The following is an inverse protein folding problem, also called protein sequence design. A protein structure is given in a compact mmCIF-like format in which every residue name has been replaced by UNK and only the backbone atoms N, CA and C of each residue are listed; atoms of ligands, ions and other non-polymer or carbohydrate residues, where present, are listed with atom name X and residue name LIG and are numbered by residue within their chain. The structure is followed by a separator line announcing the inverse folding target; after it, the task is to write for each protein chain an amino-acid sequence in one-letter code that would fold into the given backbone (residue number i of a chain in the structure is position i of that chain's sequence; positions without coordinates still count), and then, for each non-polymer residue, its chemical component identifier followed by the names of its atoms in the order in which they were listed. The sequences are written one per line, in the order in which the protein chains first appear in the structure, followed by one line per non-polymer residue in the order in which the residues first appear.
data_IF_130197793029
#
_entry.id   IF_130197793029
#
_cell.length_a   1.000
_cell.length_b   1.000
_cell.length_c   1.000
_cell.angle_alpha   90.00
_cell.angle_beta   90.00
_cell.angle_gamma   90.00
#
_symmetry.space_group_name_H-M   'P 1'
#
loop_
_entity.id
_entity.type
_entity.pdbx_description
1 polymer ?
#
# COMPACT_ATOMS: atom_id res chain seq x y z
N UNK A 1 16.82 -25.17 3.14
CA UNK A 1 15.74 -24.28 3.25
C UNK A 1 17.09 -22.86 1.93
N UNK A 2 16.59 -22.45 1.23
CA UNK A 2 17.50 -21.52 0.84
C UNK A 2 17.69 -20.12 1.65
N UNK A 3 18.75 -19.56 1.63
CA UNK A 3 19.13 -18.33 2.17
C UNK A 3 18.34 -17.17 2.15
N UNK A 4 17.74 -16.17 2.92
CA UNK A 4 17.31 -14.86 2.09
C UNK A 4 17.97 -13.95 1.85
N UNK A 5 18.45 -13.42 0.85
CA UNK A 5 18.92 -12.21 0.16
C UNK A 5 18.51 -10.82 -0.01
N UNK A 6 16.91 -11.19 0.02
CA UNK A 6 16.58 -9.88 -0.32
C UNK A 6 14.92 -9.27 0.22
N UNK A 7 14.63 -8.71 0.29
CA UNK A 7 12.97 -8.22 1.25
C UNK A 7 12.70 -7.26 -0.16
N UNK A 8 11.01 -7.68 -0.01
CA UNK A 8 10.32 -6.85 -0.87
C UNK A 8 9.04 -6.35 0.18
N UNK A 9 8.63 -5.43 -0.24
CA UNK A 9 7.86 -4.72 0.77
C UNK A 9 6.62 -4.80 -0.59
N UNK A 10 5.59 -4.96 0.21
CA UNK A 10 4.54 -3.37 -0.11
C UNK A 10 4.37 -2.14 0.20
N UNK A 11 3.80 -1.16 -0.10
CA UNK A 11 3.43 0.51 0.16
C UNK A 11 2.62 0.67 1.11
N UNK A 12 1.16 0.49 0.54
CA UNK A 12 -0.01 1.05 1.03
C UNK A 12 -0.45 -0.16 2.67
N UNK A 13 -0.26 0.72 3.72
CA UNK A 13 -0.15 -0.37 4.99
C UNK A 13 0.77 -1.13 5.52
N UNK A 14 1.73 -1.07 4.88
CA UNK A 14 2.66 -1.78 5.11
C UNK A 14 3.86 -0.51 5.72
N UNK A 15 4.94 0.11 4.44
CA UNK A 15 5.51 0.97 4.76
C UNK A 15 5.06 2.58 5.05
N UNK A 16 3.73 2.30 4.33
CA UNK A 16 2.97 3.95 4.30
C UNK A 16 1.94 3.42 4.85
N UNK A 17 1.72 4.65 5.59
CA UNK A 17 0.36 4.63 6.52
C UNK A 17 -0.83 5.14 5.99
N UNK A 18 -1.25 4.34 4.67
CA UNK A 18 -2.37 4.78 4.12
C UNK A 18 -3.94 5.32 4.99
N UNK A 19 -3.77 4.08 5.84
CA UNK A 19 -5.24 4.10 6.14
C UNK A 19 -5.33 5.51 7.57
N UNK A 20 -4.08 5.91 8.16
CA UNK A 20 -4.41 7.06 9.16
C UNK A 20 -4.04 8.20 8.35
N UNK A 21 -2.66 8.23 6.98
CA UNK A 21 -3.44 9.46 5.84
C UNK A 21 -4.39 9.87 4.95
N UNK A 22 -5.16 8.72 5.15
CA UNK A 22 -6.87 8.48 4.14
C UNK A 22 -7.42 9.47 5.15
N UNK A 23 -7.86 9.01 6.69
CA UNK A 23 -8.51 9.45 7.73
C UNK A 23 -8.07 10.82 7.97
N UNK A 24 -7.36 11.11 7.92
CA UNK A 24 -7.22 13.18 7.85
C UNK A 24 -7.32 13.16 7.05
N UNK A 25 -7.19 12.92 5.46
CA UNK A 25 -7.46 13.50 4.55
C UNK A 25 -9.02 13.92 4.01
N UNK A 26 -9.69 12.36 4.94
CA UNK A 26 -11.45 12.75 4.61
C UNK A 26 -11.59 14.00 5.56
N UNK A 27 -11.05 13.60 6.82
CA UNK A 27 -11.55 14.49 8.09
C UNK A 27 -11.17 16.21 7.49
N UNK A 28 -9.75 16.33 6.24
CA UNK A 28 -9.95 17.70 5.98
C UNK A 28 -10.78 17.58 5.22
N UNK A 29 -11.25 17.22 3.76
CA UNK A 29 -12.24 16.96 2.98
C UNK A 29 -13.15 17.37 3.13
N UNK A 30 -14.18 16.40 4.62
CA UNK A 30 -15.49 17.01 4.52
C UNK A 30 -15.49 18.10 5.15
N UNK A 31 -14.38 18.68 5.89
CA UNK A 31 -14.63 20.35 6.96
C UNK A 31 -14.56 21.07 5.78
N UNK A 32 -14.13 20.91 4.53
CA UNK A 32 -14.26 21.88 3.24
C UNK A 32 -15.10 22.01 2.59
N UNK A 33 -16.08 20.95 2.90
CA UNK A 33 -17.28 20.67 2.46
C UNK A 33 -18.22 21.56 3.52
N UNK A 34 -17.92 21.97 4.75
CA UNK A 34 -18.96 22.12 5.31
C UNK A 34 -19.44 21.39 6.24
N UNK A 35 -18.98 19.78 6.69
CA UNK A 35 -19.02 18.91 7.29
C UNK A 35 -18.37 18.14 8.33
N UNK A 36 -18.84 18.48 9.65
CA UNK A 36 -18.06 17.97 10.60
C UNK A 36 -18.23 16.62 10.51
N UNK A 37 -16.61 15.91 10.72
CA UNK A 37 -16.74 14.38 9.79
C UNK A 37 -16.78 13.66 11.39
N UNK A 38 -17.85 12.90 11.33
CA UNK A 38 -18.19 12.02 12.60
C UNK A 38 -17.41 10.78 12.31
N UNK A 39 -17.28 9.57 13.05
CA UNK A 39 -17.11 8.43 13.18
C UNK A 39 -17.90 7.41 11.72
N UNK A 40 -19.17 7.72 12.11
CA UNK A 40 -20.03 6.67 10.81
C UNK A 40 -19.75 7.57 9.66
N UNK A 41 -19.51 8.70 9.45
CA UNK A 41 -18.56 9.12 8.36
C UNK A 41 -17.66 8.57 7.39
N UNK A 42 -17.00 8.53 8.33
CA UNK A 42 -15.40 7.68 7.89
C UNK A 42 -15.46 6.17 7.66
N UNK A 43 -16.46 5.64 8.11
CA UNK A 43 -16.41 4.19 8.33
C UNK A 43 -17.10 4.16 7.35
N UNK A 44 -18.12 5.04 6.81
CA UNK A 44 -19.07 5.34 5.07
C UNK A 44 -18.03 5.20 4.21
N UNK A 45 -16.64 5.94 4.32
CA UNK A 45 -15.74 6.48 3.22
C UNK A 45 -14.88 5.15 2.93
N UNK A 46 -14.52 4.42 4.30
CA UNK A 46 -13.65 3.75 3.91
C UNK A 46 -13.96 1.92 3.52
N UNK A 47 -15.76 2.05 3.96
CA UNK A 47 -16.76 0.65 3.43
C UNK A 47 -16.60 1.39 1.88
N UNK A 48 -16.91 2.69 1.29
CA UNK A 48 -17.22 2.72 0.07
C UNK A 48 -15.58 2.16 -1.17
N UNK A 49 -14.26 2.41 -0.37
CA UNK A 49 -13.22 2.80 -0.46
C UNK A 49 -12.66 1.09 -0.78
N UNK A 50 -13.18 -0.03 -0.12
CA UNK A 50 -13.01 -1.05 0.01
C UNK A 50 -13.96 -1.96 -0.98
N UNK A 51 -15.16 -1.17 -1.22
CA UNK A 51 -15.47 -2.26 -2.23
C UNK A 51 -15.15 -1.42 -3.64
N UNK A 52 -14.55 -0.36 -3.78
CA UNK A 52 -14.96 -0.17 -5.22
C UNK A 52 -13.73 -0.04 -5.68
N UNK A 53 -12.38 -0.18 -4.49
CA UNK A 53 -11.10 -0.69 -5.10
C UNK A 53 -11.26 -2.21 -5.56
N UNK A 54 -12.38 -3.31 -5.06
CA UNK A 54 -12.16 -4.87 -5.28
C UNK A 54 -13.34 -4.52 -6.81
N UNK A 55 -13.99 -4.12 -6.80
CA UNK A 55 -14.43 -3.60 -8.44
C UNK A 55 -13.62 -3.40 -9.22
N UNK A 56 -12.61 -2.14 -8.90
CA UNK A 56 -11.37 -2.04 -9.98
C UNK A 56 -10.59 -2.86 -10.48
N UNK A 57 -10.05 -3.98 -9.29
CA UNK A 57 -9.32 -4.88 -9.18
C UNK A 57 -9.74 -6.54 -10.48
N UNK A 58 -10.88 -6.44 -10.09
CA UNK A 58 -11.84 -7.68 -10.80
C UNK A 58 -11.82 -7.28 -12.08
N UNK A 59 -11.36 -5.92 -12.49
CA UNK A 59 -11.96 -5.22 -14.36
C UNK A 59 -13.44 -4.76 -14.00
N UNK A 60 -14.51 -4.97 -13.52
CA UNK A 60 -15.46 -4.50 -13.23
C UNK A 60 -15.95 -3.25 -13.71
N UNK A 61 -15.12 -2.18 -13.18
CA UNK A 61 -15.24 -0.81 -13.41
C UNK A 61 -13.25 -0.17 -13.78
N UNK A 62 -13.14 1.15 -14.32
CA UNK A 62 -12.20 2.04 -14.77
C UNK A 62 -12.17 2.41 -13.21
N UNK A 63 -10.75 2.95 -13.66
CA UNK A 63 -9.84 3.33 -12.20
C UNK A 63 -10.51 5.13 -11.71
N UNK A 64 -11.22 5.68 -13.20
CA UNK A 64 -12.06 6.59 -12.38
C UNK A 64 -13.33 6.38 -12.05
N UNK A 65 -13.59 5.87 -12.51
CA UNK A 65 -15.25 5.41 -12.27
C UNK A 65 -15.05 4.74 -11.03
N UNK A 66 -13.93 4.44 -10.19
CA UNK A 66 -14.21 3.82 -8.69
C UNK A 66 -14.19 5.04 -7.57
N UNK A 67 -13.56 5.76 -8.35
CA UNK A 67 -13.56 7.23 -7.36
C UNK A 67 -15.18 7.98 -7.83
N UNK A 68 -14.98 8.43 -8.57
CA UNK A 68 -16.79 8.40 -8.55
C UNK A 68 -17.95 7.42 -7.72
N UNK A 69 -18.01 6.55 -7.93
CA UNK A 69 -18.54 5.42 -7.04
C UNK A 69 -18.50 5.80 -5.70
N UNK A 70 -17.48 5.99 -4.96
CA UNK A 70 -16.94 6.43 -3.83
C UNK A 70 -17.68 7.60 -3.28
N UNK A 71 -17.63 8.21 -3.87
CA UNK A 71 -18.21 9.89 -3.50
C UNK A 71 -20.04 9.32 -3.96
N UNK A 72 -19.97 8.56 -4.83
CA UNK A 72 -21.68 8.41 -4.99
C UNK A 72 -22.42 7.74 -3.75
N UNK A 73 -21.27 6.83 -3.17
CA UNK A 73 -21.70 5.98 -1.80
C UNK A 73 -21.63 6.81 -0.38
N UNK A 74 -20.91 7.22 -0.40
CA UNK A 74 -20.46 8.33 1.09
C UNK A 74 -20.81 9.50 1.48
N UNK A 75 -20.96 10.38 0.46
CA UNK A 75 -21.31 11.53 0.55
C UNK A 75 -22.78 12.07 0.68
N UNK A 76 -23.73 11.79 -0.21
CA UNK A 76 -25.42 11.85 0.13
C UNK A 76 -25.76 11.63 1.34
N UNK A 77 -25.39 10.69 2.49
CA UNK A 77 -25.88 10.37 3.56
C UNK A 77 -25.24 11.70 4.37
N UNK A 78 -24.65 12.28 4.25
CA UNK A 78 -24.16 13.70 4.94
C UNK A 78 -24.44 14.88 4.46
N UNK A 79 -25.67 14.97 3.95
CA UNK A 79 -26.27 15.63 3.18
C UNK A 79 -25.19 16.57 2.01
N UNK A 80 -24.53 16.19 1.37
CA UNK A 80 -23.87 16.71 0.30
C UNK A 80 -24.53 16.81 -0.88
N UNK A 81 -24.89 17.42 -1.92
CA UNK A 81 -25.27 17.19 -3.41
C UNK A 81 -23.99 17.31 -3.85
N UNK A 82 -24.33 16.51 -4.68
CA UNK A 82 -23.25 15.87 -5.82
C UNK A 82 -23.31 16.58 -6.69
N UNK A 83 -22.41 16.89 -7.85
CA UNK A 83 -22.00 17.00 -8.98
C UNK A 83 -22.79 15.83 -10.08
N UNK A 84 -23.40 16.21 -11.22
CA UNK A 84 -24.51 15.60 -12.06
C UNK A 84 -23.01 14.93 -13.09
N UNK A 85 -22.66 15.65 -13.61
CA UNK A 85 -21.61 15.53 -14.79
C UNK A 85 -20.39 14.64 -14.14
N UNK A 86 -19.84 14.03 -14.51
CA UNK A 86 -18.48 13.28 -14.38
C UNK A 86 -17.58 14.15 -13.88
N UNK A 87 -17.10 15.51 -15.00
CA UNK A 87 -16.38 16.20 -14.79
C UNK A 87 -16.53 16.77 -12.98
N UNK A 88 -17.57 17.15 -12.74
CA UNK A 88 -17.87 17.72 -11.34
C UNK A 88 -17.42 16.53 -10.28
N UNK A 89 -17.80 15.55 -10.34
CA UNK A 89 -17.26 14.03 -9.82
C UNK A 89 -15.34 14.03 -9.72
N UNK A 90 -14.75 14.24 -10.83
CA UNK A 90 -13.41 14.00 -10.46
C UNK A 90 -13.08 15.35 -9.81
N UNK A 91 -13.36 16.64 -10.17
CA UNK A 91 -12.98 17.63 -9.54
C UNK A 91 -13.31 17.82 -7.98
N UNK A 92 -14.10 17.22 -7.62
CA UNK A 92 -14.90 16.87 -5.90
C UNK A 92 -13.68 16.02 -5.72
N UNK A 93 -13.24 14.87 -6.56
CA UNK A 93 -12.38 14.00 -5.97
C UNK A 93 -11.28 14.10 -5.91
N UNK A 94 -10.90 15.48 -6.60
CA UNK A 94 -9.49 15.93 -6.70
C UNK A 94 -8.93 16.46 -5.27
N UNK A 95 -10.33 17.30 -4.52
CA UNK A 95 -10.08 18.19 -3.65
C UNK A 95 -9.85 17.20 -2.50
N UNK A 96 -10.37 16.17 -2.68
CA UNK A 96 -10.03 14.49 -1.41
C UNK A 96 -8.87 14.46 -1.78
N UNK A 97 -8.04 14.14 -3.05
CA UNK A 97 -6.66 13.68 -3.21
C UNK A 97 -5.85 14.63 -3.06
N UNK A 98 -6.10 16.24 -2.80
CA UNK A 98 -5.37 17.07 -2.45
C UNK A 98 -5.13 16.83 -0.72
N UNK A 99 -6.20 16.69 -0.05
CA UNK A 99 -6.53 16.31 1.21
C UNK A 99 -5.52 15.43 1.77
N UNK A 100 -5.73 14.37 1.30
CA UNK A 100 -5.19 13.54 1.34
C UNK A 100 -3.61 13.51 1.35
N UNK A 101 -2.79 14.17 0.22
CA UNK A 101 -1.83 14.23 -0.29
C UNK A 101 -0.86 14.94 1.15
N UNK A 102 -1.94 16.16 1.32
CA UNK A 102 -1.28 17.03 2.61
C UNK A 102 -1.14 16.18 3.47
N UNK A 103 -1.70 15.10 3.67
CA UNK A 103 -1.48 13.84 5.26
C UNK A 103 -0.71 13.04 4.69
N UNK A 104 0.09 12.68 4.25
CA UNK A 104 0.95 11.72 3.60
C UNK A 104 1.90 11.36 4.60
N UNK A 105 1.97 10.64 5.12
CA UNK A 105 3.26 9.76 5.96
C UNK A 105 3.76 8.63 5.78
N UNK A 106 4.84 8.02 5.99
CA UNK A 106 5.48 6.87 6.71
C UNK A 106 4.90 6.34 7.46
N UNK A 107 5.23 5.09 8.18
CA UNK A 107 5.32 4.58 9.56
C UNK A 107 6.79 4.68 10.28
N UNK A 108 6.34 5.14 11.35
CA UNK A 108 7.75 5.69 11.32
C UNK A 108 9.12 5.29 11.87
N UNK A 109 9.04 3.74 11.84
CA UNK A 109 10.27 2.93 11.76
C UNK A 109 10.50 2.42 10.27
N UNK A 110 9.65 2.93 9.12
CA UNK A 110 9.72 2.08 8.02
C UNK A 110 11.23 2.75 7.28
N UNK A 111 11.31 4.04 7.25
CA UNK A 111 12.60 4.25 6.59
C UNK A 111 13.91 3.61 7.04
N UNK A 112 13.72 3.36 9.00
CA UNK A 112 14.56 2.98 9.63
C UNK A 112 15.24 1.66 9.33
N UNK A 113 13.83 0.75 9.47
CA UNK A 113 14.27 -0.54 9.18
C UNK A 113 14.45 -0.81 7.40
N UNK A 114 14.67 -0.07 6.29
CA UNK A 114 14.92 -0.20 5.35
C UNK A 114 16.39 0.00 5.25
N UNK A 115 16.91 0.79 5.89
CA UNK A 115 18.40 1.16 5.91
C UNK A 115 18.95 0.34 6.69
N UNK A 116 18.34 -0.38 8.15
CA UNK A 116 18.98 -1.41 8.67
C UNK A 116 18.74 -2.83 7.63
N UNK A 117 18.12 -2.95 7.03
CA UNK A 117 17.98 -4.46 5.97
C UNK A 117 19.36 -4.26 4.65
N UNK A 118 19.79 -2.90 4.46
CA UNK A 118 20.70 -2.48 3.60
C UNK A 118 22.03 -2.72 4.62
N UNK A 119 21.92 -2.21 5.33
CA UNK A 119 23.13 -2.14 6.26
C UNK A 119 23.58 -3.53 6.38
N UNK A 120 22.69 -4.73 7.01
CA UNK A 120 23.01 -5.96 7.13
C UNK A 120 23.29 -6.97 5.55
N UNK A 121 23.10 -6.31 4.57
CA UNK A 121 23.75 -6.65 3.22
C UNK A 121 22.06 -7.35 2.20
N UNK A 122 21.25 -6.95 2.70
CA UNK A 122 20.01 -7.70 1.98
C UNK A 122 19.89 -6.50 0.84
N UNK A 123 19.12 -6.84 -0.42
CA UNK A 123 18.68 -6.39 -1.00
C UNK A 123 17.18 -5.67 -0.55
N UNK A 124 16.83 -4.43 -1.29
CA UNK A 124 15.27 -4.28 -0.66
C UNK A 124 14.29 -3.71 -1.72
N UNK A 125 13.48 -4.31 -1.97
CA UNK A 125 12.68 -3.77 -3.21
C UNK A 125 11.14 -3.49 -2.46
N UNK A 126 10.52 -2.93 -3.62
CA UNK A 126 9.32 -2.54 -3.24
C UNK A 126 7.91 -3.07 -4.24
N UNK A 127 7.23 -3.73 -4.33
CA UNK A 127 5.73 -4.09 -5.21
C UNK A 127 4.55 -3.53 -4.63
N UNK A 128 3.83 -2.78 -5.43
CA UNK A 128 2.69 -2.20 -4.78
C UNK A 128 1.63 -1.69 -6.25
N UNK A 129 0.53 -2.40 -5.93
CA UNK A 129 -0.68 -2.11 -6.59
C UNK A 129 -1.19 -0.29 -6.84
N UNK A 130 -1.25 0.27 -7.96
CA UNK A 130 -1.66 1.12 -8.39
C UNK A 130 -1.18 2.43 -9.40
N UNK A 131 -1.86 3.48 -9.03
CA UNK A 131 -1.32 4.72 -10.65
C UNK A 131 0.16 4.91 -10.16
N UNK A 132 1.03 4.88 -11.27
CA UNK A 132 2.63 5.31 -11.27
C UNK A 132 2.90 6.41 -10.28
N UNK A 133 1.93 7.30 -11.16
CA UNK A 133 2.68 9.01 -10.50
C UNK A 133 2.35 9.00 -9.04
N UNK A 134 0.92 8.36 -8.92
CA UNK A 134 0.88 8.72 -6.99
C UNK A 134 1.30 7.75 -6.26
N UNK A 135 1.98 6.91 -6.71
CA UNK A 135 2.52 5.79 -5.78
C UNK A 135 4.59 6.54 -5.76
N UNK A 136 4.42 6.51 -6.75
CA UNK A 136 6.09 7.41 -6.89
C UNK A 136 6.65 8.85 -6.04
N UNK A 137 5.29 9.28 -6.05
CA UNK A 137 5.27 10.80 -5.41
C UNK A 137 4.87 10.38 -3.76
N UNK A 138 4.03 9.58 -3.41
CA UNK A 138 3.89 8.62 -1.86
C UNK A 138 5.54 8.57 -1.42
N UNK A 139 6.20 7.40 -2.34
CA UNK A 139 7.90 6.86 -1.90
C UNK A 139 8.69 8.41 -1.60
N UNK A 140 8.57 9.57 -2.91
CA UNK A 140 9.16 11.10 -2.67
C UNK A 140 9.18 11.81 -1.51
N UNK A 141 7.96 11.63 -1.06
CA UNK A 141 7.37 12.65 -0.35
C UNK A 141 7.44 11.86 1.13
N UNK A 142 7.67 10.73 1.45
CA UNK A 142 8.56 10.14 2.78
C UNK A 142 9.35 9.56 2.51
N UNK A 143 10.46 9.82 2.16
CA UNK A 143 11.78 9.88 2.01
C UNK A 143 12.13 8.24 2.32
N UNK A 144 11.39 7.29 1.12
CA UNK A 144 11.57 6.05 1.09
C UNK A 144 12.05 5.61 -0.02
N UNK A 145 11.81 6.30 -0.78
CA UNK A 145 12.26 5.87 -2.87
C UNK A 145 14.14 5.98 -2.09
N UNK A 146 14.74 6.68 -2.05
CA UNK A 146 16.41 6.26 -2.32
C UNK A 146 16.81 4.99 -1.31
N UNK A 147 16.24 4.44 -0.53
CA UNK A 147 16.30 3.47 0.35
C UNK A 147 16.08 1.84 -0.36
N UNK A 148 15.41 2.43 -1.67
CA UNK A 148 14.92 1.11 -2.74
C UNK A 148 15.76 0.94 -3.55
N UNK A 149 16.29 -0.37 -3.77
CA UNK A 149 17.58 -0.95 -4.66
C UNK A 149 16.42 -1.15 -6.29
N UNK A 150 14.67 -1.06 -6.07
CA UNK A 150 14.13 -1.07 -7.14
C UNK A 150 12.94 -1.03 -6.50
N UNK A 151 11.63 -0.19 -7.51
CA UNK A 151 10.10 0.00 -7.13
C UNK A 151 9.60 -0.74 -8.64
N UNK A 152 8.56 -1.65 -8.09
CA UNK A 152 7.37 -2.27 -8.95
C UNK A 152 6.61 -1.48 -8.74
N UNK A 153 6.10 -0.79 -9.81
CA UNK A 153 4.06 -0.76 -9.68
C UNK A 153 3.24 -1.09 -10.86
N UNK A 154 2.18 -1.46 -10.24
CA UNK A 154 1.49 -2.50 -11.22
C UNK A 154 0.81 -1.83 -12.21
N UNK A 155 0.71 -0.70 -12.42
CA UNK A 155 0.41 0.34 -13.62
C UNK A 155 1.48 -0.09 -14.83
N UNK A 156 2.65 0.19 -14.55
CA UNK A 156 4.13 0.43 -15.14
C UNK A 156 4.46 -1.32 -15.84
N UNK A 157 3.85 -2.12 -14.15
CA UNK A 157 4.00 -3.31 -14.88
C UNK A 157 3.19 -4.37 -16.10
N UNK A 158 1.95 -3.80 -16.12
CA UNK A 158 0.86 -4.42 -16.91
C UNK A 158 0.58 -5.76 -15.96
N UNK A 159 1.07 -5.96 -14.43
CA UNK A 159 0.59 -7.18 -13.86
C UNK A 159 0.37 -6.42 -12.17
N UNK A 160 -0.95 -7.02 -11.45
CA UNK A 160 -1.08 -6.57 -10.25
C UNK A 160 -0.69 -8.25 -9.69
N UNK A 161 -0.47 -7.68 -8.26
CA UNK A 161 -0.77 -8.96 -6.92
C UNK A 161 -2.03 -8.71 -6.87
N UNK A 162 -2.54 -10.47 -7.17
CA UNK A 162 -1.99 -11.27 -6.03
C UNK A 162 -1.00 -11.96 -7.57
N UNK A 163 -1.07 -11.79 -8.48
CA UNK A 163 -0.56 -12.66 -9.66
C UNK A 163 0.80 -12.73 -9.03
N UNK A 164 1.82 -14.06 -9.52
CA UNK A 164 2.79 -14.50 -9.24
C UNK A 164 3.58 -13.75 -10.53
N UNK A 165 3.34 -13.49 -11.61
CA UNK A 165 4.43 -12.82 -12.79
C UNK A 165 5.01 -11.42 -11.70
N UNK A 166 3.98 -10.32 -11.11
CA UNK A 166 4.33 -9.41 -10.23
C UNK A 166 5.54 -9.47 -9.29
N UNK A 167 5.31 -10.56 -8.36
CA UNK A 167 6.45 -10.73 -7.58
C UNK A 167 8.17 -11.32 -8.41
N UNK A 168 7.73 -12.24 -9.56
CA UNK A 168 8.49 -12.93 -10.20
C UNK A 168 9.77 -11.73 -10.76
N UNK A 169 8.84 -10.81 -11.14
CA UNK A 169 9.22 -9.20 -11.66
C UNK A 169 10.25 -8.72 -10.85
N UNK A 170 9.87 -8.74 -9.54
CA UNK A 170 10.23 -8.02 -8.08
C UNK A 170 11.56 -8.42 -8.17
N UNK A 171 11.70 -9.90 -7.90
CA UNK A 171 12.93 -11.08 -7.92
C UNK A 171 13.81 -10.82 -8.71
N UNK A 172 13.89 -10.34 -10.08
CA UNK A 172 14.15 -10.16 -11.20
C UNK A 172 15.07 -9.20 -11.24
N UNK A 173 14.38 -8.11 -10.85
CA UNK A 173 15.10 -7.02 -10.53
C UNK A 173 15.50 -6.67 -9.28
N UNK A 174 15.55 -7.47 -8.29
CA UNK A 174 16.49 -7.94 -7.09
C UNK A 174 17.60 -8.70 -7.14
N UNK A 175 17.74 -9.25 -8.39
CA UNK A 175 18.79 -10.04 -9.01
C UNK A 175 18.70 -11.38 -8.17
N UNK A 176 17.70 -11.68 -7.39
CA UNK A 176 17.56 -12.68 -6.46
C UNK A 176 16.66 -14.19 -7.21
N UNK A 177 16.79 -15.14 -7.31
CA UNK A 177 15.55 -16.43 -6.62
C UNK A 177 14.42 -15.81 -5.94
N UNK A 178 13.42 -16.16 -6.45
CA UNK A 178 12.48 -15.81 -5.51
C UNK A 178 12.27 -16.49 -4.45
N UNK A 179 12.74 -17.74 -4.25
CA UNK A 179 12.68 -18.58 -2.67
C UNK A 179 14.11 -17.80 -1.90
N UNK A 180 14.73 -16.42 -2.40
CA UNK A 180 16.03 -15.78 -1.96
C UNK A 180 15.33 -14.80 -1.34
N UNK A 181 13.87 -14.46 -1.66
CA UNK A 181 12.90 -13.38 -1.05
C UNK A 181 11.95 -13.38 0.04
N UNK A 182 12.02 -12.80 1.17
CA UNK A 182 10.74 -12.19 1.56
C UNK A 182 10.03 -11.46 1.11
N UNK A 183 8.50 -11.51 1.39
CA UNK A 183 7.80 -10.49 1.07
C UNK A 183 6.85 -9.80 1.92
N UNK A 184 7.34 -8.92 2.40
CA UNK A 184 6.30 -8.34 3.59
C UNK A 184 5.06 -7.91 2.69
N UNK A 185 3.86 -7.87 3.73
CA UNK A 185 2.65 -6.97 2.64
C UNK A 185 1.53 -7.30 3.99
N UNK A 186 0.51 -6.31 3.99
CA UNK A 186 -0.44 -6.14 4.82
C UNK A 186 -1.63 -6.87 4.81
N UNK A 187 -1.49 -7.63 3.43
CA UNK A 187 -3.13 -8.35 3.10
C UNK A 187 -2.71 -9.54 2.61
N UNK A 188 -3.27 -10.31 3.09
CA UNK A 188 -2.96 -11.89 3.03
C UNK A 188 -2.76 -12.69 1.95
N UNK A 189 -4.07 -12.37 1.30
CA UNK A 189 -4.46 -13.02 -0.11
C UNK A 189 -3.63 -12.08 -1.27
N UNK A 190 -3.28 -10.84 -1.50
CA UNK A 190 -2.89 -9.99 -2.64
C UNK A 190 -1.20 -10.20 -1.94
N UNK A 191 -0.90 -9.94 -0.56
CA UNK A 191 0.96 -10.12 -0.86
C UNK A 191 1.70 -11.49 -0.25
N UNK A 192 0.76 -12.04 0.90
CA UNK A 192 1.14 -13.05 1.40
C UNK A 192 1.44 -14.37 0.40
N UNK A 193 0.03 -14.38 0.08
CA UNK A 193 -0.44 -15.93 -0.63
C UNK A 193 -0.15 -15.83 -2.37
N UNK A 194 -0.05 -14.42 -3.09
CA UNK A 194 0.48 -13.81 -4.20
C UNK A 194 2.29 -14.44 -4.61
N UNK A 195 3.01 -14.07 -3.12
CA UNK A 195 4.07 -13.94 -2.73
C UNK A 195 4.85 -15.65 -3.00
N UNK A 196 3.97 -16.30 -2.01
CA UNK A 196 3.86 -17.79 -1.90
C UNK A 196 3.37 -18.14 -2.87
N UNK A 197 2.50 -17.95 -4.20
CA UNK A 197 2.72 -19.05 -5.45
C UNK A 197 3.65 -18.33 -6.63
N UNK A 198 4.52 -17.15 -6.12
CA UNK A 198 5.67 -17.35 -6.73
C UNK A 198 6.67 -17.81 -6.54
N UNK A 199 6.86 -18.48 -5.20
CA UNK A 199 7.99 -19.25 -4.38
C UNK A 199 8.57 -18.51 -3.53
N UNK A 200 8.02 -16.99 -3.48
CA UNK A 200 8.59 -16.18 -2.12
C UNK A 200 8.39 -17.01 -0.99
N UNK A 201 9.02 -15.90 0.54
CA UNK A 201 8.56 -16.15 1.58
C UNK A 201 7.48 -15.36 2.11
N UNK A 202 6.54 -15.27 2.08
CA UNK A 202 5.26 -14.38 2.70
C UNK A 202 4.82 -14.50 4.27
N UNK A 203 5.24 -12.61 4.52
CA UNK A 203 5.06 -12.42 5.87
C UNK A 203 3.86 -11.51 5.70
N UNK A 204 2.95 -11.41 7.22
CA UNK A 204 1.50 -10.59 7.09
C UNK A 204 2.30 -10.02 8.18
N UNK A 205 2.03 -8.41 7.94
CA UNK A 205 1.97 -7.55 9.06
C UNK A 205 0.85 -6.66 8.93
N UNK A 206 0.49 -7.03 10.42
CA UNK A 206 -1.05 -5.54 10.66
C UNK A 206 -0.28 -4.55 11.31
N UNK A 207 -0.13 -3.26 10.76
CA UNK A 207 0.07 -1.79 11.70
C UNK A 207 -0.67 -1.04 12.33
N UNK A 208 -1.88 -2.05 12.26
CA UNK A 208 -3.12 -1.45 13.07
C UNK A 208 -3.62 -1.85 14.34
N UNK A 209 -2.64 -2.90 14.69
CA UNK A 209 -2.97 -3.82 15.99
C UNK A 209 -2.19 -3.21 17.01
N UNK A 210 -3.34 -3.03 18.12
CA UNK A 210 -2.83 -2.60 19.39
C UNK A 210 -1.74 -2.35 20.08
N UNK A 211 -0.82 -3.25 19.28
CA UNK A 211 0.45 -3.58 20.52
C UNK A 211 1.65 -3.72 19.60
N UNK A 212 1.05 -3.29 18.12
CA UNK A 212 2.34 -3.35 17.26
C UNK A 212 3.27 -1.77 16.98
N UNK A 213 4.41 -1.86 17.99
CA UNK A 213 5.30 -0.75 17.63
C UNK A 213 5.83 -0.30 16.44
N UNK A 214 5.76 -1.70 15.54
CA UNK A 214 6.68 -1.36 14.61
C UNK A 214 7.05 -3.17 14.12
N UNK A 215 7.16 -3.01 13.03
CA UNK A 215 7.35 -4.38 12.33
C UNK A 215 9.08 -4.82 12.05
N UNK A 216 9.51 -3.76 12.41
CA UNK A 216 11.36 -4.00 12.38
C UNK A 216 11.57 -5.87 13.04
N UNK A 217 11.50 -5.67 14.30
CA UNK A 217 11.83 -6.96 14.81
C UNK A 217 11.01 -8.45 14.48
N UNK A 218 9.82 -8.27 13.49
CA UNK A 218 9.29 -9.28 13.26
C UNK A 218 9.71 -9.81 11.80
N UNK A 219 10.19 -8.83 11.35
CA UNK A 219 10.84 -8.59 9.89
C UNK A 219 12.29 -9.53 10.11
N UNK A 220 12.70 -9.23 10.78
CA UNK A 220 14.66 -9.43 11.31
C UNK A 220 14.40 -10.74 11.89
N UNK A 221 13.08 -11.17 12.64
CA UNK A 221 12.94 -12.35 13.36
C UNK A 221 13.32 -13.61 12.34
N UNK A 222 12.12 -13.25 11.79
CA UNK A 222 11.86 -13.91 10.14
C UNK A 222 13.17 -14.23 9.31
N UNK A 223 13.49 -13.24 8.96
CA UNK A 223 15.30 -12.93 8.60
C UNK A 223 16.18 -13.99 9.26
N UNK A 224 16.11 -14.07 10.38
CA UNK A 224 16.98 -15.11 11.57
C UNK A 224 16.48 -16.61 11.36
N UNK A 225 15.23 -16.76 11.65
CA UNK A 225 14.62 -17.71 11.87
C UNK A 225 15.39 -18.84 10.44
N UNK A 226 15.33 -18.34 9.50
CA UNK A 226 16.07 -18.87 7.95
C UNK A 226 17.63 -19.04 7.98
N UNK A 227 17.91 -18.59 8.88
CA UNK A 227 19.39 -19.10 9.08
C UNK A 227 19.78 -20.28 10.12
N UNK A 228 19.78 -21.51 9.59
CA UNK A 228 19.79 -22.27 10.38
C UNK A 228 21.31 -22.23 10.74
N UNK A 229 21.97 -22.43 11.74
CA UNK A 229 23.18 -22.20 12.87
C UNK A 229 24.04 -23.74 11.89
N UNK A 230 24.70 -23.31 11.05
CA UNK A 230 26.24 -24.12 10.57
C UNK A 230 26.40 -24.75 11.82
N UNK A 231 26.03 -25.93 11.67
CA UNK A 231 26.70 -27.28 12.59
C UNK A 231 28.15 -27.76 12.24
#
# INVERSE_FOLDING_TARGET
MRTLRAVGFDLDGTLFDHRGSARDGVHHFLRSLGVEPSPGALESWFTAEDIQFERWRSGEIGFEEQRRQRLRAALPALGITLPTDDAGLDALFDRYLQAYRQSWRAFPDSRALIDRLRASGYRVGLLTNGARAQQLDKLHRTDLFDGLDTVCISEHLGVQKPDPQAFAILATRLGVAPEECLFVGDHQAHDVDGARSAGMRGLLVDRYATHVTGIADVVLGELRAGVEPAR
#
